data_IF_278461307272
#
_entry.id   IF_278461307272
#
_cell.length_a   1.000
_cell.length_b   1.000
_cell.length_c   1.000
_cell.angle_alpha   90.00
_cell.angle_beta   90.00
_cell.angle_gamma   90.00
#
_symmetry.space_group_name_H-M   'P 1'
#
loop_
_entity.id
_entity.type
_entity.pdbx_description
1 polymer ?
#
# COMPACT_ATOMS: atom_id res chain seq x y z
N UNK A 1 7.35 19.70 -20.88
CA UNK A 1 5.84 19.55 -20.00
C UNK A 1 6.40 18.50 -18.73
N UNK A 2 6.16 19.75 -17.51
CA UNK A 2 5.94 19.16 -16.20
C UNK A 2 5.02 18.76 -15.57
N UNK A 3 5.35 16.83 -14.67
CA UNK A 3 3.96 16.62 -14.47
C UNK A 3 4.72 16.20 -12.86
N UNK A 4 3.57 16.21 -12.04
CA UNK A 4 3.73 15.59 -10.42
C UNK A 4 2.44 14.19 -10.56
N UNK A 5 3.39 13.13 -10.32
CA UNK A 5 2.66 11.88 -10.13
C UNK A 5 2.45 11.76 -8.91
N UNK A 6 1.32 11.42 -8.48
CA UNK A 6 0.74 11.00 -7.03
C UNK A 6 -0.29 9.50 -7.07
N UNK A 7 -0.24 8.70 -6.18
CA UNK A 7 -1.01 7.83 -6.06
C UNK A 7 -1.29 7.65 -4.74
N UNK A 8 -1.93 6.65 -4.36
CA UNK A 8 -2.43 5.91 -3.09
C UNK A 8 -2.57 6.59 -2.24
N UNK A 9 -3.45 7.73 -2.29
CA UNK A 9 -3.66 8.70 -0.79
C UNK A 9 -4.77 8.20 0.52
N UNK A 10 -5.58 7.42 0.19
CA UNK A 10 -6.10 6.16 1.05
C UNK A 10 -6.29 7.57 2.27
N UNK A 11 -7.27 8.19 1.53
CA UNK A 11 -7.69 9.29 2.73
C UNK A 11 -8.88 8.57 3.30
N UNK A 12 -8.79 8.76 4.51
CA UNK A 12 -9.62 8.23 5.98
C UNK A 12 -8.85 6.79 6.90
N UNK A 13 -7.90 6.04 6.16
CA UNK A 13 -7.05 5.37 6.60
C UNK A 13 -6.94 5.19 8.34
N UNK A 14 -7.11 4.09 9.04
CA UNK A 14 -6.89 4.19 9.85
C UNK A 14 -5.74 3.04 10.22
N UNK A 15 -4.65 3.35 11.14
CA UNK A 15 -3.85 2.25 11.79
C UNK A 15 -4.43 1.73 12.99
N UNK A 16 -4.89 0.28 12.96
CA UNK A 16 -5.59 -0.35 14.13
C UNK A 16 -6.85 0.37 14.49
N UNK A 17 -7.01 1.44 16.10
CA UNK A 17 -7.42 2.08 16.35
C UNK A 17 -7.08 3.93 16.11
N UNK A 18 -6.15 3.99 15.42
CA UNK A 18 -5.52 5.42 15.40
C UNK A 18 -5.85 5.76 13.56
N UNK A 19 -6.37 6.96 13.78
CA UNK A 19 -7.12 8.41 12.40
C UNK A 19 -6.08 8.44 12.31
N UNK A 20 -5.32 8.26 11.06
CA UNK A 20 -4.58 9.13 9.91
C UNK A 20 -4.95 10.52 9.33
N UNK A 21 -6.32 11.06 9.56
CA UNK A 21 -6.78 12.08 9.31
C UNK A 21 -5.54 13.75 9.02
N UNK A 22 -4.88 13.45 10.40
CA UNK A 22 -4.21 14.99 10.60
C UNK A 22 -2.68 14.56 9.89
N UNK A 23 -2.01 13.43 9.80
CA UNK A 23 -1.19 13.43 9.19
C UNK A 23 -1.48 13.64 7.43
N UNK A 24 -2.50 12.71 7.08
CA UNK A 24 -2.67 13.09 5.39
C UNK A 24 -3.18 14.44 5.57
N UNK A 25 -3.64 15.48 6.05
CA UNK A 25 -4.23 16.94 5.97
C UNK A 25 -2.42 17.61 6.22
N UNK A 26 -1.41 16.71 6.77
CA UNK A 26 -0.39 17.45 7.01
C UNK A 26 0.65 17.40 5.61
N UNK A 27 0.69 15.91 5.46
CA UNK A 27 1.18 15.73 4.07
C UNK A 27 0.72 16.32 2.42
N UNK A 28 -0.93 16.41 2.56
CA UNK A 28 -1.59 17.45 1.28
C UNK A 28 -1.00 18.15 1.48
N UNK A 29 -0.22 18.96 2.68
CA UNK A 29 -0.35 20.37 2.84
C UNK A 29 1.41 20.43 1.60
N UNK A 30 2.72 19.67 2.66
CA UNK A 30 4.17 19.89 1.89
C UNK A 30 3.72 19.12 0.54
N UNK A 31 2.54 18.40 0.18
CA UNK A 31 2.57 17.94 -1.42
C UNK A 31 1.99 19.70 -1.99
N UNK A 32 1.39 20.25 -1.56
CA UNK A 32 0.70 21.69 -2.34
C UNK A 32 2.05 22.57 -2.16
N UNK A 33 2.69 22.19 -1.08
CA UNK A 33 4.18 23.03 -1.36
C UNK A 33 5.25 22.82 -2.34
N UNK A 34 5.14 21.90 -2.59
CA UNK A 34 6.13 20.75 -3.82
C UNK A 34 5.53 21.52 -5.54
N UNK A 35 4.12 21.61 -5.33
CA UNK A 35 3.55 22.09 -6.21
C UNK A 35 3.73 23.37 -6.78
N UNK A 36 3.60 24.29 -5.38
CA UNK A 36 4.09 26.17 -5.67
C UNK A 36 5.67 25.89 -6.16
N UNK A 37 6.25 25.08 -5.31
CA UNK A 37 7.81 25.11 -5.51
C UNK A 37 8.48 24.77 -7.27
N UNK A 38 7.95 23.62 -7.62
CA UNK A 38 7.76 22.64 -8.90
C UNK A 38 6.85 23.04 -10.27
N UNK A 39 5.99 24.21 -9.60
CA UNK A 39 5.49 24.64 -10.63
C UNK A 39 5.23 23.86 -11.97
N UNK A 40 4.23 22.79 -11.97
CA UNK A 40 4.10 21.66 -12.99
C UNK A 40 2.62 22.35 -13.88
N UNK A 41 2.86 21.36 -15.40
CA UNK A 41 1.90 21.76 -15.91
C UNK A 41 0.63 21.03 -15.52
N UNK A 42 0.73 19.78 -15.19
CA UNK A 42 -0.60 18.88 -14.83
C UNK A 42 0.03 18.26 -13.32
N UNK A 43 -0.94 17.81 -12.36
CA UNK A 43 -1.12 16.93 -11.49
C UNK A 43 -1.72 15.28 -12.07
N UNK A 44 -1.05 14.38 -11.77
CA UNK A 44 -1.60 12.87 -12.31
C UNK A 44 -1.60 12.27 -10.84
N UNK A 45 -2.98 11.96 -10.35
CA UNK A 45 -3.78 10.63 -9.28
C UNK A 45 -3.86 9.70 -9.49
N UNK A 46 -3.20 8.71 -9.85
CA UNK A 46 -3.59 7.58 -9.88
C UNK A 46 -4.09 6.60 -9.25
N UNK A 47 -5.34 6.59 -8.79
CA UNK A 47 -6.29 6.06 -7.91
C UNK A 47 -6.10 5.63 -6.34
N UNK A 48 -6.74 5.02 -5.84
CA UNK A 48 -7.37 4.38 -4.34
C UNK A 48 -6.64 6.06 -3.44
N UNK A 49 -8.07 6.80 -4.09
CA UNK A 49 -8.47 8.67 -3.68
C UNK A 49 -8.59 7.95 -2.13
N UNK A 50 -9.67 7.20 -1.79
CA UNK A 50 -10.38 6.87 -0.14
C UNK A 50 -9.75 5.22 -0.09
N UNK A 51 -9.47 4.92 1.15
CA UNK A 51 -9.15 4.22 1.75
C UNK A 51 -9.99 2.77 1.63
N UNK A 52 -11.31 3.33 1.45
CA UNK A 52 -12.15 2.59 1.40
C UNK A 52 -13.98 3.26 0.23
N UNK A 53 -14.47 1.96 -0.28
CA UNK A 53 -15.48 2.64 -1.11
C UNK A 53 -16.70 3.53 -0.43
N UNK A 54 -16.92 3.37 0.69
CA UNK A 54 -17.72 4.34 1.59
C UNK A 54 -16.34 5.29 2.79
N UNK A 55 -15.99 6.38 2.30
CA UNK A 55 -15.33 7.49 3.04
C UNK A 55 -16.15 7.95 4.18
N UNK A 56 -15.38 7.79 5.35
CA UNK A 56 -15.94 9.13 6.39
C UNK A 56 -15.87 10.33 6.06
N UNK A 57 -16.81 11.25 6.47
CA UNK A 57 -17.38 12.88 5.89
C UNK A 57 -15.77 13.60 6.03
N UNK A 58 -15.03 13.32 7.05
CA UNK A 58 -13.79 14.15 7.13
C UNK A 58 -12.91 13.56 6.40
N UNK A 59 -12.43 12.50 4.99
CA UNK A 59 -11.80 12.22 4.32
C UNK A 59 -12.42 12.96 2.70
N UNK A 60 -13.34 13.00 2.53
CA UNK A 60 -13.97 13.77 1.44
C UNK A 60 -13.95 14.78 2.15
N UNK A 61 -13.96 15.46 2.96
CA UNK A 61 -13.76 17.10 3.15
C UNK A 61 -12.38 17.20 2.63
N UNK A 62 -11.43 16.44 3.39
CA UNK A 62 -9.55 16.76 3.08
C UNK A 62 -9.44 16.63 1.60
N UNK A 63 -10.20 15.73 0.53
CA UNK A 63 -10.33 15.80 -0.71
C UNK A 63 -10.91 17.21 -1.37
N UNK A 64 -11.98 17.21 -0.73
CA UNK A 64 -12.63 18.37 -1.38
C UNK A 64 -11.49 19.70 -1.41
N UNK A 65 -11.05 20.09 -0.02
CA UNK A 65 -10.33 21.04 0.42
C UNK A 65 -8.78 20.72 -0.81
N UNK A 66 -8.16 19.55 -0.75
CA UNK A 66 -7.20 19.32 -1.78
C UNK A 66 -6.98 19.75 -3.64
N UNK A 67 -8.27 19.36 -3.79
CA UNK A 67 -9.12 19.59 -5.14
C UNK A 67 -9.00 21.18 -5.36
N UNK A 68 -9.88 21.54 -4.28
CA UNK A 68 -10.21 22.82 -4.54
C UNK A 68 -8.60 23.86 -4.51
N UNK A 69 -7.66 23.99 -3.45
CA UNK A 69 -6.76 24.21 -4.01
C UNK A 69 -5.45 23.92 -5.26
N UNK A 70 -5.94 22.77 -5.43
CA UNK A 70 -5.46 22.74 -7.02
C UNK A 70 -6.06 23.55 -8.15
N UNK A 71 -7.22 23.32 -8.23
CA UNK A 71 -8.14 24.52 -8.46
C UNK A 71 -7.80 26.16 -8.55
N UNK A 72 -7.77 26.50 -7.66
CA UNK A 72 -7.55 27.87 -7.14
C UNK A 72 -5.90 28.58 -7.85
N UNK A 73 -4.75 27.14 -8.25
CA UNK A 73 -3.90 27.62 -8.87
C UNK A 73 -3.77 27.20 -10.39
N UNK A 74 -5.25 27.29 -11.06
CA UNK A 74 -5.61 26.58 -12.00
C UNK A 74 -4.65 25.65 -12.76
N UNK A 75 -4.20 24.86 -11.96
CA UNK A 75 -3.54 23.69 -12.31
C UNK A 75 -4.23 22.58 -12.99
N UNK A 76 -4.00 21.92 -14.23
CA UNK A 76 -4.55 20.91 -14.46
C UNK A 76 -4.57 19.99 -13.94
N UNK A 77 -5.38 18.83 -13.19
CA UNK A 77 -5.23 17.25 -12.50
C UNK A 77 -6.24 16.43 -12.75
N UNK A 78 -6.07 15.53 -12.89
CA UNK A 78 -6.28 13.91 -13.98
C UNK A 78 -6.35 13.06 -12.70
N UNK A 79 -7.35 12.52 -12.11
CA UNK A 79 -7.86 11.38 -11.07
C UNK A 79 -8.25 10.58 -11.85
N UNK A 80 -8.30 9.47 -11.49
CA UNK A 80 -8.78 8.22 -11.91
C UNK A 80 -9.10 7.43 -10.37
N UNK A 81 -10.20 6.53 -10.29
CA UNK A 81 -10.63 5.18 -9.20
C UNK A 81 -9.22 4.02 -9.33
N UNK A 82 -9.19 3.82 -7.77
CA UNK A 82 -8.16 2.56 -7.55
C UNK A 82 -9.34 0.98 -7.08
N UNK A 83 -8.68 0.18 -7.07
CA UNK A 83 -9.50 -0.98 -6.11
C UNK A 83 -9.84 -0.61 -5.22
N UNK A 84 -9.70 0.28 -4.44
CA UNK A 84 -10.52 0.46 -2.78
C UNK A 84 -11.56 1.42 -3.25
N UNK A 85 -12.04 2.27 -4.29
CA UNK A 85 -12.58 3.43 -4.56
C UNK A 85 -14.04 3.10 -5.17
N UNK A 86 -15.01 3.66 -4.53
CA UNK A 86 -16.51 3.42 -5.33
C UNK A 86 -16.01 4.46 -6.88
N UNK A 87 -15.99 4.13 -8.15
CA UNK A 87 -15.85 4.99 -9.59
C UNK A 87 -16.76 5.97 -8.92
N UNK A 88 -17.89 5.46 -8.99
CA UNK A 88 -19.66 6.12 -8.93
C UNK A 88 -19.08 7.55 -7.74
N UNK A 89 -18.79 7.41 -6.80
CA UNK A 89 -18.68 8.10 -5.49
C UNK A 89 -17.85 9.46 -6.22
N UNK A 90 -16.04 8.93 -6.47
CA UNK A 90 -15.23 9.52 -6.95
C UNK A 90 -15.80 10.53 -7.92
N UNK A 91 -16.53 9.95 -9.48
CA UNK A 91 -16.74 10.36 -10.51
C UNK A 91 -18.04 11.66 -10.10
N UNK A 92 -18.47 11.63 -8.95
CA UNK A 92 -19.61 12.22 -8.76
C UNK A 92 -19.17 14.10 -8.55
N UNK A 93 -20.22 14.79 -9.57
CA UNK A 93 -19.56 15.64 -10.46
C UNK A 93 -18.31 16.21 -11.68
N UNK A 94 -17.99 15.29 -11.65
CA UNK A 94 -16.36 15.03 -12.22
C UNK A 94 -17.04 16.18 -13.61
N UNK A 95 -18.08 16.26 -14.13
CA UNK A 95 -18.56 17.12 -15.19
C UNK A 95 -18.11 18.92 -15.22
N UNK A 96 -19.09 18.99 -13.73
CA UNK A 96 -18.76 20.26 -13.16
C UNK A 96 -17.60 20.87 -12.96
N UNK A 97 -17.06 19.53 -12.42
CA UNK A 97 -15.11 19.90 -11.88
C UNK A 97 -14.23 20.28 -12.63
N UNK A 98 -14.95 19.87 -14.33
CA UNK A 98 -14.26 19.86 -15.23
C UNK A 98 -13.87 21.10 -15.93
N UNK A 99 -14.79 22.18 -15.11
CA UNK A 99 -14.89 23.59 -15.73
C UNK A 99 -13.76 24.07 -14.90
N UNK A 100 -13.38 23.79 -13.65
CA UNK A 100 -11.99 24.28 -12.68
C UNK A 100 -10.82 23.53 -12.80
N UNK A 101 -10.47 22.88 -14.22
CA UNK A 101 -9.70 21.91 -14.64
C UNK A 101 -9.40 20.98 -13.78
N UNK A 102 -10.40 20.25 -13.09
CA UNK A 102 -10.53 18.69 -12.04
C UNK A 102 -10.44 18.07 -13.39
N UNK A 103 -9.97 16.86 -13.67
CA UNK A 103 -10.46 16.09 -14.62
C UNK A 103 -10.36 14.47 -14.01
N UNK A 104 -12.13 14.10 -13.58
CA UNK A 104 -12.11 12.96 -13.04
C UNK A 104 -12.16 11.86 -13.97
N UNK A 105 -11.64 10.61 -14.18
CA UNK A 105 -11.93 9.71 -14.86
C UNK A 105 -13.51 9.11 -14.33
N UNK A 106 -14.44 8.49 -15.78
CA UNK A 106 -15.95 8.29 -15.42
C UNK A 106 -15.62 6.84 -15.14
N UNK A 107 -17.24 6.13 -14.79
CA UNK A 107 -16.98 4.78 -15.34
C UNK A 107 -16.79 4.06 -16.37
N UNK A 108 -15.62 3.14 -16.14
CA UNK A 108 -15.26 2.64 -17.73
C UNK A 108 -16.50 1.74 -18.60
N UNK A 109 -16.97 2.89 -19.45
CA UNK A 109 -17.59 2.18 -20.35
C UNK A 109 -17.36 1.55 -22.08
N UNK A 110 -16.15 1.33 -21.59
CA UNK A 110 -15.47 0.74 -23.07
C UNK A 110 -14.30 1.78 -23.73
N UNK A 111 -14.67 3.37 -23.34
CA UNK A 111 -14.05 3.84 -23.93
C UNK A 111 -12.85 4.96 -23.05
N UNK A 112 -11.69 5.27 -23.66
CA UNK A 112 -10.83 6.38 -22.77
C UNK A 112 -10.19 7.05 -23.82
N UNK A 113 -11.07 8.83 -23.20
CA UNK A 113 -10.46 9.31 -24.32
C UNK A 113 -9.87 10.48 -23.88
N UNK A 114 -8.70 10.48 -24.46
CA UNK A 114 -7.24 11.80 -23.96
C UNK A 114 -7.92 13.28 -24.05
N UNK A 115 -7.32 13.71 -22.32
CA UNK A 115 -7.12 15.03 -22.93
C UNK A 115 -6.13 15.82 -23.11
N UNK A 116 -5.99 16.18 -24.15
CA UNK A 116 -4.88 17.03 -24.95
C UNK A 116 -4.07 18.47 -24.07
N UNK A 117 -3.01 18.19 -23.91
CA UNK A 117 -2.35 19.54 -23.61
C UNK A 117 -0.92 19.75 -24.58
N UNK A 118 -0.80 20.97 -24.55
CA UNK A 118 0.29 21.58 -25.12
C UNK A 118 1.76 22.06 -25.08
N UNK A 119 2.74 21.86 -25.23
CA UNK A 119 4.25 23.26 -25.23
C UNK A 119 4.91 23.11 -26.32
N UNK A 120 5.75 23.91 -25.55
CA UNK A 120 7.19 24.06 -27.12
C UNK A 120 7.15 22.93 -27.71
N UNK A 121 7.30 21.39 -27.20
CA UNK A 121 7.57 20.24 -27.92
C UNK A 121 6.95 19.85 -28.67
N UNK A 122 5.37 20.51 -28.98
CA UNK A 122 3.96 19.59 -29.21
C UNK A 122 2.82 19.31 -28.31
N UNK A 123 2.32 18.20 -29.19
CA UNK A 123 1.08 17.92 -28.29
C UNK A 123 1.03 16.44 -27.20
N UNK A 124 0.60 16.30 -26.09
CA UNK A 124 0.71 15.37 -25.48
C UNK A 124 -0.53 15.00 -24.81
N UNK A 125 -0.91 13.46 -24.98
CA UNK A 125 -2.21 12.88 -24.44
C UNK A 125 -2.46 12.39 -23.37
N UNK A 126 -2.92 12.60 -22.70
CA UNK A 126 -3.07 12.26 -21.33
C UNK A 126 -4.51 10.93 -20.91
N UNK A 127 -4.34 10.32 -21.13
CA UNK A 127 -5.10 8.97 -21.02
C UNK A 127 -5.65 8.69 -19.49
N UNK A 128 -6.87 8.63 -19.02
CA UNK A 128 -6.85 8.50 -17.51
C UNK A 128 -7.89 7.21 -17.57
N UNK A 129 -7.22 5.98 -17.46
CA UNK A 129 -8.08 4.32 -16.99
C UNK A 129 -8.03 3.91 -15.76
N UNK A 130 -9.09 4.06 -15.28
CA UNK A 130 -9.57 3.85 -13.39
C UNK A 130 -9.37 2.42 -13.51
N UNK A 131 -9.29 1.95 -12.16
CA UNK A 131 -9.46 0.86 -11.77
C UNK A 131 -10.21 -0.40 -12.70
N UNK A 132 -9.99 -1.45 -13.80
CA UNK A 132 -10.89 -2.33 -14.33
C UNK A 132 -10.01 -3.37 -13.82
N UNK A 133 -11.76 -4.25 -13.98
CA UNK A 133 -11.47 -6.04 -13.78
C UNK A 133 -11.81 -6.55 -15.45
N UNK A 134 -11.27 -7.81 -15.34
CA UNK A 134 -11.87 -8.51 -16.52
C UNK A 134 -13.47 -8.51 -17.09
N UNK A 135 -14.21 -8.73 -15.86
CA UNK A 135 -15.32 -8.59 -16.00
C UNK A 135 -15.80 -6.95 -16.81
N UNK A 136 -15.62 -6.25 -16.11
CA UNK A 136 -16.28 -4.87 -16.84
C UNK A 136 -15.75 -4.85 -18.03
N UNK A 137 -14.51 -5.47 -18.37
CA UNK A 137 -13.94 -5.40 -20.10
C UNK A 137 -14.81 -6.43 -21.32
N UNK A 138 -15.14 -7.30 -20.24
CA UNK A 138 -15.82 -8.39 -21.11
C UNK A 138 -17.58 -7.56 -21.32
N UNK A 139 -18.11 -6.88 -20.83
CA UNK A 139 -19.30 -6.14 -20.58
C UNK A 139 -19.26 -5.28 -21.79
N UNK A 140 -18.23 -4.39 -21.89
CA UNK A 140 -18.28 -3.31 -22.98
C UNK A 140 -17.91 -4.17 -24.60
N UNK A 141 -17.13 -5.29 -24.41
CA UNK A 141 -16.54 -6.18 -25.17
C UNK A 141 -16.99 -7.44 -25.50
N UNK A 142 -18.20 -8.03 -25.25
CA UNK A 142 -18.69 -9.42 -25.14
C UNK A 142 -17.91 -10.13 -26.33
N UNK A 143 -17.74 -9.70 -27.39
CA UNK A 143 -17.01 -11.02 -28.68
C UNK A 143 -15.47 -10.72 -28.60
N UNK A 144 -14.52 -10.27 -27.58
CA UNK A 144 -13.50 -10.59 -27.29
C UNK A 144 -13.39 -11.38 -26.35
N UNK A 145 -12.05 -11.84 -26.42
CA UNK A 145 -11.25 -12.88 -25.77
C UNK A 145 -10.71 -12.76 -24.42
N UNK A 146 -11.50 -12.55 -23.30
CA UNK A 146 -10.62 -11.85 -22.13
C UNK A 146 -10.97 -12.88 -21.12
N UNK A 147 -9.68 -13.59 -20.90
CA UNK A 147 -9.25 -15.00 -19.61
C UNK A 147 -8.65 -13.99 -18.58
N UNK A 148 -7.30 -13.19 -18.64
CA UNK A 148 -6.85 -12.39 -17.71
C UNK A 148 -7.09 -10.91 -17.17
N UNK A 149 -6.41 -10.50 -16.37
CA UNK A 149 -6.20 -8.73 -16.58
C UNK A 149 -5.09 -8.27 -17.98
N UNK A 150 -4.35 -9.11 -17.98
CA UNK A 150 -3.69 -8.80 -19.19
C UNK A 150 -4.26 -8.06 -20.47
N UNK A 151 -5.41 -9.52 -20.64
CA UNK A 151 -6.25 -9.41 -21.70
C UNK A 151 -7.30 -8.19 -21.90
N UNK A 152 -7.89 -8.01 -20.57
CA UNK A 152 -8.86 -6.98 -20.29
C UNK A 152 -7.75 -5.67 -20.64
N UNK A 153 -7.00 -5.71 -20.07
CA UNK A 153 -5.72 -3.90 -20.73
C UNK A 153 -5.45 -4.01 -21.60
N UNK A 154 -5.35 -4.89 -22.12
CA UNK A 154 -5.11 -4.97 -24.23
C UNK A 154 -6.22 -4.36 -25.10
N UNK A 155 -7.11 -5.04 -24.84
CA UNK A 155 -8.24 -4.86 -25.19
C UNK A 155 -8.09 -2.96 -25.07
N UNK A 156 -8.10 -2.94 -23.33
CA UNK A 156 -8.53 -1.16 -22.93
C UNK A 156 -7.92 -0.60 -23.84
N UNK A 157 -6.71 -0.84 -24.00
CA UNK A 157 -5.43 0.26 -24.63
C UNK A 157 -5.63 0.17 -26.07
N UNK A 158 -5.54 -0.76 -26.35
CA UNK A 158 -5.97 -1.52 -28.29
C UNK A 158 -7.06 -0.18 -28.96
N UNK A 159 -8.18 -0.19 -27.95
CA UNK A 159 -9.81 0.65 -28.52
C UNK A 159 -9.41 2.34 -27.92
N UNK A 160 -8.26 2.73 -27.16
CA UNK A 160 -7.53 3.97 -27.25
C UNK A 160 -7.10 4.57 -28.70
N UNK A 161 -6.84 3.55 -29.39
CA UNK A 161 -6.15 4.20 -30.68
C UNK A 161 -5.16 5.47 -30.69
N UNK A 162 -3.87 4.77 -29.90
CA UNK A 162 -2.97 5.83 -28.89
C UNK A 162 -2.22 5.85 -30.42
N UNK A 163 -1.82 7.58 -30.78
CA UNK A 163 -0.77 7.45 -31.98
C UNK A 163 0.44 7.63 -31.55
N UNK A 164 0.78 6.81 -32.22
CA UNK A 164 2.71 6.50 -31.57
C UNK A 164 3.91 7.61 -31.91
N UNK A 165 3.07 8.63 -32.94
CA UNK A 165 4.32 9.76 -33.22
C UNK A 165 3.79 11.07 -32.35
N UNK A 166 2.88 10.80 -31.31
CA UNK A 166 2.67 11.97 -30.70
C UNK A 166 3.26 11.52 -29.10
N UNK A 167 3.38 12.42 -28.05
CA UNK A 167 3.59 12.18 -26.73
C UNK A 167 2.57 11.89 -26.13
N UNK A 168 2.39 10.80 -25.32
CA UNK A 168 1.16 9.79 -24.69
C UNK A 168 1.34 9.39 -22.99
N UNK A 169 0.95 9.66 -22.53
CA UNK A 169 0.91 9.43 -21.17
C UNK A 169 -0.19 8.76 -20.39
N UNK A 170 -0.35 7.58 -19.81
CA UNK A 170 -1.42 7.26 -19.49
C UNK A 170 -1.48 7.42 -17.82
N UNK A 171 -2.39 7.73 -16.95
CA UNK A 171 -2.19 7.21 -15.54
C UNK A 171 -3.69 5.68 -15.30
N UNK A 172 -2.98 5.04 -14.80
CA UNK A 172 -3.58 3.59 -14.96
C UNK A 172 -3.46 3.22 -13.13
N UNK A 173 -4.05 2.22 -12.48
CA UNK A 173 -4.34 1.47 -11.40
C UNK A 173 -4.49 -0.06 -11.31
N UNK A 174 -3.26 -0.18 -11.79
CA UNK A 174 -2.88 -1.83 -11.79
C UNK A 174 -1.83 -2.69 -11.05
N UNK A 175 -1.60 -4.14 -11.04
CA UNK A 175 -0.72 -4.74 -10.54
C UNK A 175 -0.26 -4.98 -12.33
N UNK A 176 1.28 -4.18 -12.24
CA UNK A 176 1.82 -4.57 -13.69
C UNK A 176 3.13 -5.71 -13.27
N UNK A 177 3.17 -6.48 -13.95
CA UNK A 177 5.13 -7.37 -13.91
C UNK A 177 5.38 -6.81 -15.06
N UNK A 178 6.62 -7.23 -14.93
CA UNK A 178 8.08 -7.10 -16.07
C UNK A 178 7.95 -8.51 -16.75
N UNK A 179 8.49 -9.33 -17.62
CA UNK A 179 9.30 -10.50 -18.29
C UNK A 179 10.10 -11.51 -17.11
N UNK A 180 9.70 -11.72 -16.53
CA UNK A 180 10.59 -12.74 -15.37
C UNK A 180 9.97 -12.45 -13.63
N UNK A 181 10.95 -13.54 -13.31
CA UNK A 181 10.59 -13.00 -11.58
C UNK A 181 11.42 -11.76 -10.69
N UNK A 182 12.25 -11.33 -11.61
CA UNK A 182 13.58 -10.15 -11.23
C UNK A 182 12.53 -8.49 -11.54
N UNK A 183 11.43 -8.81 -12.13
CA UNK A 183 10.49 -7.49 -12.39
C UNK A 183 9.24 -7.57 -12.03
N UNK A 184 8.81 -8.50 -10.81
CA UNK A 184 7.85 -8.41 -9.86
C UNK A 184 8.10 -6.94 -9.17
N UNK A 185 7.16 -6.28 -9.14
CA UNK A 185 7.20 -5.54 -7.55
C UNK A 185 7.04 -5.52 -6.87
N UNK A 186 8.02 -4.79 -5.33
CA UNK A 186 8.33 -5.27 -4.25
C UNK A 186 6.61 -4.82 -3.32
N UNK A 187 5.81 -5.42 -2.89
CA UNK A 187 4.53 -5.51 -1.90
C UNK A 187 4.77 -5.06 -0.53
N UNK A 188 3.62 -4.38 -0.33
CA UNK A 188 3.23 -4.20 1.47
C UNK A 188 2.17 -5.11 2.19
N UNK A 189 2.21 -5.37 3.17
CA UNK A 189 1.56 -6.12 4.03
C UNK A 189 -0.05 -5.49 3.82
N UNK A 190 0.30 -3.92 3.68
CA UNK A 190 -1.42 -3.32 3.49
C UNK A 190 -1.92 -3.58 2.19
N UNK A 191 -1.40 -3.86 0.56
CA UNK A 191 -1.57 -4.24 -0.67
C UNK A 191 -2.45 -5.66 -0.79
N UNK A 192 -3.72 -5.86 -1.19
CA UNK A 192 -4.58 -6.88 -1.19
C UNK A 192 -3.87 -7.37 -2.56
N UNK A 193 -3.84 -8.82 -2.80
CA UNK A 193 -3.89 -9.49 -3.29
C UNK A 193 -4.48 -10.99 -3.59
N UNK A 194 -5.47 -11.13 -5.12
CA UNK A 194 -5.54 -11.99 -4.99
C UNK A 194 -4.69 -13.59 -5.81
N UNK A 195 -3.95 -13.64 -5.24
CA UNK A 195 -3.34 -15.22 -5.74
C UNK A 195 -2.16 -14.77 -6.95
N UNK A 196 -2.16 -13.75 -7.34
CA UNK A 196 -1.70 -13.44 -8.82
C UNK A 196 -2.36 -13.35 -9.82
N UNK A 197 -3.28 -13.53 -9.67
CA UNK A 197 -4.58 -13.46 -10.71
C UNK A 197 -4.26 -12.13 -11.55
N UNK A 198 -4.18 -10.83 -10.62
CA UNK A 198 -4.40 -9.51 -11.07
C UNK A 198 -3.37 -9.31 -12.04
N UNK A 199 -2.39 -9.90 -12.52
CA UNK A 199 -1.32 -9.52 -13.01
C UNK A 199 -1.45 -8.78 -14.46
N UNK A 200 -0.80 -7.43 -14.98
CA UNK A 200 -1.00 -7.22 -16.01
C UNK A 200 0.27 -7.31 -16.52
N UNK A 201 0.58 -7.99 -17.79
CA UNK A 201 2.06 -7.87 -18.47
C UNK A 201 2.43 -6.06 -18.82
N UNK A 202 3.25 -5.87 -18.33
CA UNK A 202 4.25 -4.85 -19.15
C UNK A 202 4.08 -4.62 -20.43
N UNK A 203 4.16 -5.32 -21.25
CA UNK A 203 3.91 -4.82 -23.19
C UNK A 203 2.64 -4.35 -23.13
N UNK A 204 1.56 -4.56 -22.62
CA UNK A 204 0.63 -3.45 -22.71
C UNK A 204 0.57 -2.34 -22.94
N UNK A 205 1.82 -1.71 -21.98
CA UNK A 205 1.81 0.22 -22.14
C UNK A 205 2.79 0.47 -23.04
N UNK A 206 3.26 -0.47 -24.15
CA UNK A 206 4.52 0.10 -25.24
C UNK A 206 3.75 1.18 -25.93
N UNK A 207 2.61 1.48 -25.89
CA UNK A 207 2.18 3.08 -26.89
C UNK A 207 2.30 3.92 -26.13
N UNK A 208 2.88 3.70 -24.83
CA UNK A 208 2.95 5.35 -23.88
C UNK A 208 4.67 5.48 -23.42
N UNK A 209 4.78 7.01 -23.80
CA UNK A 209 6.11 7.37 -23.41
C UNK A 209 6.14 7.53 -21.79
N UNK A 210 5.00 7.79 -21.37
CA UNK A 210 5.29 7.53 -19.59
C UNK A 210 3.97 6.42 -19.15
N UNK A 211 3.83 5.89 -18.07
CA UNK A 211 2.83 5.34 -17.50
C UNK A 211 2.96 5.88 -15.93
N UNK A 212 1.87 6.69 -15.35
CA UNK A 212 1.15 6.86 -13.58
C UNK A 212 0.67 5.52 -13.46
N UNK A 213 1.50 4.75 -12.56
CA UNK A 213 1.14 3.36 -11.74
C UNK A 213 0.87 3.79 -10.78
N UNK A 214 -0.66 3.78 -9.79
CA UNK A 214 -1.32 3.49 -8.71
C UNK A 214 -0.87 2.20 -8.14
N UNK A 215 -1.34 1.40 -6.88
CA UNK A 215 -1.69 -0.09 -6.57
C UNK A 215 -0.69 -0.44 -5.93
N UNK A 216 0.40 -0.03 -5.79
CA UNK A 216 1.23 -0.49 -5.45
C UNK A 216 2.26 1.04 -4.17
N UNK A 217 2.80 0.28 -3.05
CA UNK A 217 2.70 1.69 -2.21
C UNK A 217 4.57 1.81 -2.07
N UNK A 218 5.09 0.76 -2.50
CA UNK A 218 6.59 1.13 -2.56
C UNK A 218 6.41 2.37 -4.13
N UNK A 219 7.25 2.97 -3.96
CA UNK A 219 7.68 4.17 -5.03
C UNK A 219 8.85 3.07 -6.02
N UNK A 220 8.36 3.19 -6.75
CA UNK A 220 9.57 1.95 -8.37
C UNK A 220 8.85 1.35 -9.58
N UNK A 221 9.61 1.57 -10.39
CA UNK A 221 9.53 1.17 -11.30
C UNK A 221 9.36 -0.41 -11.62
N UNK A 222 8.42 -0.35 -12.94
CA UNK A 222 8.35 -2.28 -13.47
C UNK A 222 8.84 -2.41 -15.12
N UNK A 223 10.04 -3.09 -15.01
CA UNK A 223 10.89 -3.27 -16.47
C UNK A 223 11.53 -1.64 -17.04
N UNK A 224 10.99 -0.30 -17.19
CA UNK A 224 11.81 0.55 -17.88
C UNK A 224 10.81 1.44 -16.80
N UNK A 225 12.07 3.07 -16.23
CA UNK A 225 11.74 3.78 -15.96
C UNK A 225 10.33 4.28 -15.98
N UNK A 226 10.22 4.55 -17.37
CA UNK A 226 8.69 5.10 -17.85
C UNK A 226 7.61 4.45 -17.46
N UNK A 227 7.68 3.30 -16.88
CA UNK A 227 6.07 2.87 -16.16
C UNK A 227 6.68 2.26 -14.71
N UNK A 228 5.88 3.20 -14.21
CA UNK A 228 6.59 4.10 -12.48
C UNK A 228 5.34 3.52 -11.31
N UNK A 229 4.97 2.90 -10.38
CA UNK A 229 4.71 3.28 -9.21
C UNK A 229 4.75 4.88 -8.69
N UNK A 230 4.38 5.43 -8.43
CA UNK A 230 4.55 6.18 -7.35
C UNK A 230 4.95 6.32 -5.83
N UNK A 231 4.16 5.14 -5.46
CA UNK A 231 3.77 4.78 -3.80
C UNK A 231 3.18 5.59 -3.41
N UNK A 232 2.62 5.22 -2.32
CA UNK A 232 1.37 6.45 -1.20
C UNK A 232 2.61 7.25 -0.35
N UNK A 233 1.77 8.28 -0.35
CA UNK A 233 2.60 9.65 0.46
C UNK A 233 2.96 9.35 2.03
N UNK A 234 2.30 8.48 2.71
CA UNK A 234 2.17 8.08 3.96
C UNK A 234 2.91 6.39 4.20
N UNK A 235 3.52 6.19 5.46
CA UNK A 235 3.26 4.67 5.31
C UNK A 235 2.23 4.17 5.68
N UNK A 236 1.76 3.06 5.48
CA UNK A 236 0.25 2.60 6.21
C UNK A 236 0.25 1.38 6.48
N UNK A 237 1.64 0.31 6.42
CA UNK A 237 1.93 -0.56 7.25
C UNK A 237 3.51 -0.60 8.09
N UNK A 238 3.66 -1.48 9.07
CA UNK A 238 4.86 -1.40 9.30
C UNK A 238 5.89 -2.26 8.46
N UNK A 239 5.25 -2.96 7.30
CA UNK A 239 6.03 -3.49 6.16
C UNK A 239 7.02 -2.25 5.73
N UNK A 240 6.34 -1.25 5.40
CA UNK A 240 6.79 0.06 4.86
C UNK A 240 7.83 0.70 5.48
N UNK A 241 7.82 0.08 6.75
CA UNK A 241 8.86 1.47 7.58
C UNK A 241 10.40 1.44 6.88
N UNK A 242 11.16 0.37 5.89
CA UNK A 242 12.21 1.14 4.90
C UNK A 242 11.87 2.10 4.06
N UNK A 243 10.26 2.09 3.73
CA UNK A 243 10.00 2.83 2.35
C UNK A 243 10.29 4.39 2.77
N UNK A 244 10.92 5.33 1.59
CA UNK A 244 10.93 6.40 1.59
C UNK A 244 10.09 6.97 0.49
N UNK A 245 9.27 7.30 1.16
CA UNK A 245 7.78 8.05 0.55
C UNK A 245 8.08 9.27 -0.01
N UNK A 246 7.86 9.72 -1.41
CA UNK A 246 7.53 10.52 -2.39
C UNK A 246 6.93 10.99 -3.29
N UNK A 247 6.91 12.29 -4.10
CA UNK A 247 6.34 12.05 -5.15
C UNK A 247 7.13 12.44 -6.16
N UNK A 248 6.82 11.85 -7.50
CA UNK A 248 7.36 11.40 -8.36
C UNK A 248 7.34 12.86 -9.37
N UNK A 249 8.44 13.65 -9.66
CA UNK A 249 8.28 14.57 -10.85
C UNK A 249 8.76 13.77 -11.96
N UNK A 250 7.98 14.67 -12.91
CA UNK A 250 8.24 13.87 -14.67
C UNK A 250 8.38 14.86 -15.71
N UNK A 251 9.27 14.76 -16.11
CA UNK A 251 9.90 16.30 -17.14
C UNK A 251 9.62 15.44 -18.48
N UNK A 252 8.83 15.61 -19.45
CA UNK A 252 8.54 14.83 -20.84
C UNK A 252 9.28 16.12 -21.41
N UNK A 253 10.13 15.86 -22.75
CA UNK A 253 11.14 17.38 -23.70
C UNK A 253 10.05 16.26 -25.04
N UNK A 254 11.38 16.56 -25.90
CA UNK A 254 10.34 15.98 -27.18
C UNK A 254 10.38 14.36 -27.28
N UNK A 255 9.31 13.74 -28.15
CA UNK A 255 9.23 12.65 -28.52
C UNK A 255 10.38 11.49 -27.83
N UNK A 256 10.15 10.64 -26.94
CA UNK A 256 11.01 9.70 -26.47
C UNK A 256 12.45 10.54 -25.21
N UNK A 257 12.08 11.71 -24.96
CA UNK A 257 13.28 12.79 -24.15
C UNK A 257 11.88 12.68 -22.76
N UNK A 258 12.69 11.55 -21.66
CA UNK A 258 11.61 12.06 -20.41
C UNK A 258 12.71 11.74 -19.32
N UNK A 259 12.64 12.64 -18.41
CA UNK A 259 13.56 12.61 -16.87
C UNK A 259 12.41 12.36 -15.63
N UNK A 260 13.51 11.85 -14.89
CA UNK A 260 12.26 11.33 -13.73
C UNK A 260 12.86 11.74 -12.41
N UNK A 261 12.17 12.37 -11.38
CA UNK A 261 12.87 12.84 -10.37
C UNK A 261 12.17 12.48 -9.11
N UNK A 262 12.65 11.70 -7.93
CA UNK A 262 11.93 12.03 -6.58
C UNK A 262 12.11 13.06 -5.79
N UNK A 263 10.92 13.71 -5.12
CA UNK A 263 11.10 14.73 -3.78
C UNK A 263 10.97 14.00 -2.64
N UNK A 264 11.16 14.04 -1.52
CA UNK A 264 10.99 12.92 -0.59
C UNK A 264 9.86 13.74 -0.23
N UNK A 265 9.12 13.56 1.27
CA UNK A 265 7.58 13.40 1.34
C UNK A 265 8.23 12.90 3.14
N UNK A 266 8.30 13.80 4.13
CA UNK A 266 8.53 14.16 5.64
C UNK A 266 7.24 13.78 6.09
N UNK A 267 6.73 12.53 6.92
CA UNK A 267 5.38 12.82 7.61
C UNK A 267 5.44 13.28 8.80
N UNK A 268 4.23 13.68 8.96
CA UNK A 268 4.03 14.62 10.30
C UNK A 268 4.55 13.49 11.58
N UNK A 269 4.24 12.62 11.80
CA UNK A 269 4.94 10.97 12.35
C UNK A 269 5.30 10.38 11.57
N UNK A 270 6.27 9.44 11.98
CA UNK A 270 6.94 8.63 11.27
C UNK A 270 6.51 7.51 11.37
N UNK A 271 7.06 6.25 10.74
CA UNK A 271 6.71 5.03 11.81
C UNK A 271 8.05 3.64 12.09
N UNK A 272 8.14 3.36 13.06
CA UNK A 272 9.32 3.59 13.51
C UNK A 272 9.20 1.78 14.44
N UNK A 273 10.11 1.02 14.68
CA UNK A 273 10.69 -0.17 14.89
C UNK A 273 11.53 -0.37 16.18
N UNK A 274 11.04 -0.45 17.29
CA UNK A 274 11.39 -1.05 18.41
C UNK A 274 11.98 -2.14 18.57
N UNK A 275 13.08 -3.01 18.96
CA UNK A 275 13.23 -4.27 19.45
C UNK A 275 14.42 -3.99 20.13
N UNK A 276 14.03 -4.81 21.38
CA UNK A 276 15.31 -4.64 22.38
C UNK A 276 14.11 -5.66 23.67
N UNK A 277 14.59 -5.25 24.96
CA UNK A 277 14.20 -5.82 26.40
C UNK A 277 13.31 -4.31 26.25
N UNK A 278 12.16 -4.53 27.36
CA UNK A 278 11.19 -2.94 27.95
C UNK A 278 12.43 -1.97 28.56
N UNK A 279 12.88 -2.58 29.56
CA UNK A 279 14.14 -1.62 30.09
C UNK A 279 14.85 -0.92 29.14
N UNK A 280 15.41 -1.49 28.10
CA UNK A 280 16.11 -0.64 27.28
C UNK A 280 15.85 0.19 26.26
N UNK A 281 14.59 -0.33 25.93
CA UNK A 281 13.24 0.39 24.96
C UNK A 281 13.08 2.30 25.90
N UNK A 282 12.57 1.75 27.33
CA UNK A 282 12.32 2.70 28.10
C UNK A 282 13.72 3.98 28.02
N UNK A 283 14.29 3.08 28.52
CA UNK A 283 16.02 3.81 28.71
C UNK A 283 16.13 4.92 27.38
N UNK A 284 16.24 4.16 26.02
CA UNK A 284 16.57 4.77 24.75
C UNK A 284 15.69 6.07 24.56
N UNK A 285 14.25 5.71 24.84
CA UNK A 285 13.45 7.14 24.62
C UNK A 285 12.82 7.84 25.51
N UNK A 286 13.80 8.03 26.15
CA UNK A 286 13.34 8.86 27.41
C UNK A 286 13.04 10.37 27.32
N UNK A 287 13.99 10.79 26.13
CA UNK A 287 14.39 12.13 25.61
C UNK A 287 14.37 12.04 24.10
N UNK A 288 13.50 11.55 23.39
CA UNK A 288 13.39 11.54 22.27
C UNK A 288 12.46 12.44 21.48
N UNK A 289 12.68 13.39 21.30
CA UNK A 289 12.20 14.21 20.36
C UNK A 289 11.07 14.30 19.25
N UNK A 290 11.03 12.79 18.88
CA UNK A 290 9.96 11.96 18.16
C UNK A 290 8.97 11.06 19.22
N UNK A 291 8.96 11.28 20.42
CA UNK A 291 8.01 10.28 20.78
C UNK A 291 6.68 10.51 20.53
N UNK A 292 6.05 11.22 20.06
CA UNK A 292 4.63 10.62 19.33
C UNK A 292 4.88 10.08 17.74
N UNK A 293 6.17 9.71 17.34
CA UNK A 293 6.08 8.69 16.51
C UNK A 293 5.26 7.18 16.62
N UNK A 294 4.97 6.86 15.67
CA UNK A 294 4.35 5.36 15.58
C UNK A 294 5.07 4.70 15.89
N UNK A 295 5.14 3.77 17.04
CA UNK A 295 5.89 2.79 16.91
C UNK A 295 5.18 0.88 17.05
N UNK A 296 6.15 0.47 16.38
CA UNK A 296 5.92 -1.38 16.61
C UNK A 296 7.14 -1.56 17.49
N UNK A 297 6.49 -2.34 18.68
CA UNK A 297 7.62 -2.44 19.22
C UNK A 297 7.45 -4.23 19.72
N UNK A 298 9.01 -4.61 19.42
CA UNK A 298 9.14 -6.08 19.69
C UNK A 298 10.13 -6.15 20.74
N UNK A 299 9.43 -6.86 22.12
CA UNK A 299 9.68 -7.16 22.91
C UNK A 299 10.63 -8.32 22.98
N UNK A 300 12.10 -8.57 23.62
CA UNK A 300 12.52 -9.83 23.76
C UNK A 300 13.17 -9.90 24.96
N UNK A 301 12.27 -9.72 26.23
CA UNK A 301 12.09 -10.16 27.83
C UNK A 301 11.63 -11.62 27.56
N UNK A 302 12.11 -12.83 27.93
CA UNK A 302 11.89 -14.39 27.89
C UNK A 302 10.51 -14.25 29.06
N UNK A 303 10.60 -13.21 29.77
CA UNK A 303 9.67 -13.33 30.69
C UNK A 303 8.24 -12.47 30.35
N UNK A 304 6.67 -12.93 30.78
CA UNK A 304 5.58 -11.79 30.02
C UNK A 304 5.91 -10.66 31.56
N UNK A 305 5.88 -9.52 30.71
CA UNK A 305 5.81 -8.07 31.27
C UNK A 305 4.29 -7.85 31.79
N UNK A 306 3.92 -7.67 32.61
CA UNK A 306 2.91 -7.40 32.77
C UNK A 306 2.26 -5.72 32.38
N UNK A 307 1.24 -5.68 32.27
CA UNK A 307 0.90 -4.34 31.26
C UNK A 307 1.94 -3.53 30.72
N UNK A 308 2.36 -4.54 29.67
CA UNK A 308 3.69 -3.69 28.88
C UNK A 308 3.36 -2.78 28.20
N UNK A 309 2.06 -3.01 27.29
CA UNK A 309 1.95 -1.66 26.57
C UNK A 309 1.24 -0.34 27.46
N UNK A 310 1.24 -0.27 28.67
CA UNK A 310 0.70 0.65 29.48
C UNK A 310 2.68 1.52 29.67
N UNK A 311 2.98 0.49 30.05
CA UNK A 311 4.68 0.85 30.63
C UNK A 311 5.27 1.43 29.11
N UNK A 312 5.13 1.00 27.63
CA UNK A 312 5.78 1.50 26.68
C UNK A 312 5.03 2.69 26.19
N UNK A 313 3.63 3.44 26.41
CA UNK A 313 2.83 4.36 26.19
C UNK A 313 3.34 5.74 27.11
N UNK A 314 4.16 5.05 28.33
CA UNK A 314 4.92 6.51 29.23
C UNK A 314 5.91 7.16 28.33
N UNK A 315 6.36 6.87 27.39
CA UNK A 315 7.36 7.07 26.33
C UNK A 315 6.93 7.12 25.17
N UNK A 316 6.36 6.16 24.71
CA UNK A 316 5.71 6.09 23.10
C UNK A 316 4.24 6.06 23.34
N UNK A 317 3.74 7.12 23.16
CA UNK A 317 2.41 7.26 23.62
C UNK A 317 1.38 6.92 21.97
N UNK A 318 2.09 6.42 21.09
CA UNK A 318 1.78 5.59 19.92
C UNK A 318 2.03 4.41 19.68
N UNK A 319 2.43 3.41 20.52
CA UNK A 319 2.33 1.98 20.43
C UNK A 319 1.23 1.29 20.09
N UNK A 320 1.36 1.16 18.27
CA UNK A 320 0.15 0.76 17.70
C UNK A 320 0.12 -1.43 17.54
N UNK A 321 1.18 -1.83 17.75
CA UNK A 321 1.69 -2.87 17.67
C UNK A 321 2.45 -3.19 18.43
N UNK A 322 2.30 -4.29 19.26
CA UNK A 322 3.47 -4.94 20.51
C UNK A 322 3.79 -6.28 19.94
N UNK A 323 4.51 -6.97 20.05
CA UNK A 323 5.12 -8.08 19.94
C UNK A 323 6.32 -8.26 20.54
N UNK A 324 6.06 -10.18 20.87
CA UNK A 324 7.35 -10.83 21.42
C UNK A 324 7.96 -11.40 20.57
N UNK A 325 9.44 -11.12 20.82
CA UNK A 325 10.18 -12.19 19.92
C UNK A 325 11.38 -12.91 21.34
N UNK A 326 10.99 -14.20 21.86
CA UNK A 326 11.71 -14.81 22.61
C UNK A 326 11.20 -16.42 22.48
N UNK A 327 12.40 -17.07 23.51
CA UNK A 327 12.34 -18.42 23.77
C UNK A 327 10.83 -19.21 23.04
N UNK A 328 10.40 -18.70 23.90
CA UNK A 328 8.33 -19.02 23.87
C UNK A 328 7.69 -18.74 22.86
N UNK A 329 7.69 -18.00 21.84
CA UNK A 329 7.28 -17.21 20.55
C UNK A 329 8.08 -18.06 19.44
N UNK A 330 9.21 -18.27 19.25
CA UNK A 330 9.99 -18.95 18.47
C UNK A 330 9.58 -20.38 18.44
N UNK A 331 9.35 -20.99 19.54
CA UNK A 331 9.05 -22.45 19.62
C UNK A 331 7.58 -22.57 18.97
N UNK A 332 7.12 -21.91 19.08
CA UNK A 332 5.09 -21.86 18.63
C UNK A 332 5.15 -22.05 17.42
N UNK A 333 6.59 -21.19 16.54
CA UNK A 333 6.25 -21.15 15.29
C UNK A 333 6.55 -22.01 14.43
N UNK A 334 7.64 -23.37 15.23
CA UNK A 334 7.93 -24.59 14.86
C UNK A 334 7.20 -25.33 15.08
N UNK A 335 5.92 -25.54 15.71
CA UNK A 335 5.13 -26.49 15.91
C UNK A 335 4.26 -26.43 14.43
N UNK A 336 4.20 -25.54 13.95
CA UNK A 336 3.20 -25.49 11.99
C UNK A 336 4.10 -26.87 11.55
N UNK A 337 4.79 -27.30 11.89
CA UNK A 337 5.73 -28.19 11.23
C UNK A 337 4.73 -29.79 11.75
N UNK A 338 4.59 -30.68 10.42
CA UNK A 338 3.92 -31.82 10.65
C UNK A 338 5.02 -32.65 11.54
N UNK A 339 4.99 -32.97 12.97
CA UNK A 339 5.33 -33.72 13.91
C UNK A 339 5.26 -34.84 13.67
N UNK A 340 6.24 -35.81 13.29
CA UNK A 340 5.98 -37.29 13.31
C UNK A 340 5.36 -38.42 14.46
N UNK A 341 4.22 -38.40 14.51
CA UNK A 341 3.78 -38.88 16.02
C UNK A 341 4.16 -39.91 16.29
N UNK A 342 4.85 -40.75 15.02
CA UNK A 342 5.31 -42.05 15.52
C UNK A 342 6.30 -42.65 16.69
N UNK A 343 5.83 -43.50 18.22
CA UNK A 343 6.67 -43.41 18.88
C UNK A 343 6.92 -42.32 19.78
N UNK A 344 5.80 -42.16 20.35
CA UNK A 344 6.11 -41.11 21.23
C UNK A 344 4.82 -40.89 22.20
N UNK A 345 5.38 -41.39 23.44
CA UNK A 345 3.77 -41.33 24.68
C UNK A 345 3.30 -40.54 24.30
N UNK A 346 1.92 -40.38 25.14
CA UNK A 346 1.37 -38.88 25.67
C UNK A 346 1.93 -37.64 26.58
N UNK A 347 2.52 -38.62 27.08
CA UNK A 347 3.46 -38.21 28.74
C UNK A 347 4.38 -37.48 28.07
N UNK A 348 5.26 -37.72 26.82
CA UNK A 348 6.05 -37.64 26.45
C UNK A 348 6.20 -35.88 24.99
N UNK A 349 4.88 -35.99 24.67
CA UNK A 349 4.02 -34.95 23.93
C UNK A 349 3.86 -33.80 24.77
N UNK A 350 2.96 -34.19 25.59
CA UNK A 350 2.73 -33.32 26.93
C UNK A 350 3.73 -32.46 27.43
N UNK A 351 4.78 -33.61 27.85
CA UNK A 351 6.31 -32.53 28.72
C UNK A 351 7.22 -31.37 27.43
N UNK A 352 6.75 -32.04 26.47
CA UNK A 352 7.36 -31.17 25.31
C UNK A 352 6.67 -29.73 24.84
N UNK A 353 5.01 -29.93 25.01
CA UNK A 353 3.90 -28.87 25.18
C UNK A 353 4.56 -27.59 26.52
N UNK A 354 4.59 -28.91 27.33
CA UNK A 354 4.99 -27.65 28.58
C UNK A 354 6.02 -27.33 28.70
N UNK A 355 7.20 -28.03 28.25
CA UNK A 355 8.74 -27.04 28.12
C UNK A 355 8.73 -25.78 26.88
N UNK A 356 7.87 -26.15 26.27
CA UNK A 356 7.54 -25.20 24.80
C UNK A 356 7.02 -23.40 25.14
N UNK A 357 5.40 -23.84 26.47
CA UNK A 357 4.70 -23.18 27.01
C UNK A 357 5.83 -22.34 28.60
N UNK A 358 6.51 -23.08 28.81
CA UNK A 358 6.97 -22.38 30.32
C UNK A 358 8.71 -22.55 30.43
N UNK A 359 9.11 -22.54 29.01
CA UNK A 359 10.78 -22.15 28.75
C UNK A 359 11.61 -23.10 29.47
N UNK A 360 10.94 -24.03 29.87
CA UNK A 360 11.47 -25.32 31.06
C UNK A 360 10.88 -26.47 30.62
N UNK A 361 11.64 -27.54 31.18
CA UNK A 361 10.78 -29.10 31.70
C UNK A 361 10.39 -28.92 32.62
N UNK A 362 9.76 -29.89 32.26
CA UNK A 362 8.42 -30.59 33.81
C UNK A 362 10.05 -31.09 34.82
N UNK A 363 9.20 -30.96 36.23
CA UNK A 363 10.01 -31.33 37.28
C UNK A 363 9.83 -32.90 36.92
N UNK A 364 10.31 -34.04 37.56
CA UNK A 364 10.27 -35.15 37.82
C UNK A 364 9.25 -35.11 38.87
N UNK A 365 8.50 -34.09 39.68
CA UNK A 365 7.22 -34.48 40.35
C UNK A 365 5.91 -33.85 39.35
N UNK A 366 6.33 -33.25 38.49
CA UNK A 366 5.09 -32.66 37.29
C UNK A 366 5.01 -34.18 36.64
N UNK A 367 6.26 -34.51 36.07
CA UNK A 367 5.88 -35.74 35.12
C UNK A 367 5.55 -36.71 35.73
N UNK A 368 5.53 -37.35 36.85
CA UNK A 368 4.85 -38.40 37.89
C UNK A 368 3.34 -38.14 37.88
N UNK A 369 3.30 -36.73 38.10
CA UNK A 369 1.78 -36.65 38.06
C UNK A 369 0.77 -36.56 36.94
N UNK A 370 1.96 -36.47 36.21
CA UNK A 370 0.87 -36.53 34.56
C UNK A 370 0.64 -37.65 34.17
N UNK A 371 2.30 -38.52 34.31
CA UNK A 371 1.96 -40.21 33.95
C UNK A 371 0.49 -40.89 34.80
N UNK A 372 0.90 -40.49 36.22
CA UNK A 372 -0.54 -41.26 36.77
C UNK A 372 -1.98 -40.49 36.42
N UNK A 373 -2.02 -39.14 35.54
CA UNK A 373 -3.19 -38.57 35.41
C UNK A 373 -3.34 -39.80 34.02
N UNK A 374 -2.20 -39.92 33.44
CA UNK A 374 -2.97 -40.37 31.92
C UNK A 374 -3.21 -42.22 32.47
N UNK A 375 -2.81 -42.32 32.96
CA UNK A 375 -3.02 -43.87 33.46
C UNK A 375 -4.16 -44.29 33.86
N UNK A 376 -5.26 -43.11 34.88
CA UNK A 376 -6.08 -43.21 35.20
C UNK A 376 -7.39 -42.82 34.50
N UNK A 377 -7.08 -41.90 33.36
CA UNK A 377 -7.99 -41.99 32.25
C UNK A 377 -8.29 -42.91 31.19
N UNK A 378 -6.92 -43.68 31.17
CA UNK A 378 -7.04 -44.42 30.40
C UNK A 378 -7.92 -46.08 30.91
N UNK A 379 -7.22 -45.78 32.11
CA UNK A 379 -8.04 -46.90 32.84
C UNK A 379 -9.71 -46.72 32.72
N UNK A 380 -10.22 -45.38 33.18
CA UNK A 380 -11.28 -45.01 32.97
C UNK A 380 -12.10 -45.30 31.52
N UNK A 381 -11.17 -45.32 30.61
CA UNK A 381 -11.78 -45.25 29.30
C UNK A 381 -11.78 -47.17 28.56
N UNK A 382 -11.15 -47.72 28.86
CA UNK A 382 -11.21 -49.17 28.96
C UNK A 382 -12.61 -49.94 29.83
#
# INVERSE_FOLDING_TARGET
MKLIHLSDLHLGKRLNEHNLIDDQRDILQKILRVVDSEKPDAILMAGDVYDRSIPPAEAVQLLDDFLTRLAQRNLPTFLISGNHDSPERVSFGAALMKESGIHIAPLYDGRVTPVTLSDEFGTVNLYSLPFVKPVHVRECFPDAEISSYTDALRVAVEQMNVPTNERNVLIAHQFVTGNGDSETPERSDSEVSVGGLDNVDLSVFAPFDYVALGHIHKPQYVGRESVRYCGTPLKYSFSEVRHEKSVTVVELGAKGVLKLRTIPLEPLREMRELRGTLSEILSRERDDPRADDYFRVILTDEDEIPDAIGKLRTRCPNVLRLEYDNARTRAAVRLDAPATLEGRTPVDLFGEFYEQQNNRPMSDEQRRFCEQLMEEIQEAMS
#
